data_IF_321502049728
#
_entry.id   IF_321502049728
#
_cell.length_a   1.000
_cell.length_b   1.000
_cell.length_c   1.000
_cell.angle_alpha   90.00
_cell.angle_beta   90.00
_cell.angle_gamma   90.00
#
_symmetry.space_group_name_H-M   'P 1'
#
loop_
_entity.id
_entity.type
_entity.pdbx_description
1 polymer ?
#
# COMPACT_ATOMS: atom_id res chain seq x y z
N UNK A 1 -15.27 2.76 -18.12
CA UNK A 1 -16.39 3.76 -17.98
C UNK A 1 -17.88 3.41 -17.64
N UNK A 2 -18.11 3.59 -17.33
CA UNK A 2 -19.51 3.49 -16.62
C UNK A 2 -20.20 4.98 -16.20
N UNK A 3 -20.57 5.79 -17.61
CA UNK A 3 -20.99 7.17 -16.82
C UNK A 3 -22.36 7.21 -16.08
N UNK A 4 -23.21 6.45 -16.62
CA UNK A 4 -24.72 6.16 -15.94
C UNK A 4 -25.09 5.74 -14.44
N UNK A 5 -23.96 5.17 -13.95
CA UNK A 5 -23.68 4.50 -12.43
C UNK A 5 -22.55 5.18 -11.96
N UNK A 6 -22.07 6.44 -12.14
CA UNK A 6 -21.11 7.00 -11.30
C UNK A 6 -19.96 5.90 -10.13
N UNK A 7 -21.21 6.24 -9.07
CA UNK A 7 -21.08 5.71 -7.69
C UNK A 7 -20.66 4.48 -7.41
N UNK A 8 -20.78 3.42 -8.59
CA UNK A 8 -20.61 2.47 -8.90
C UNK A 8 -19.34 2.13 -10.03
N UNK A 9 -18.62 3.01 -10.10
CA UNK A 9 -17.76 2.78 -11.10
C UNK A 9 -16.65 1.97 -10.76
N UNK A 10 -16.00 2.74 -9.78
CA UNK A 10 -14.67 2.41 -9.30
C UNK A 10 -14.74 0.67 -8.24
N UNK A 11 -14.98 -0.15 -8.57
CA UNK A 11 -15.31 -1.95 -8.19
C UNK A 11 -13.35 -2.25 -8.43
N UNK A 12 -13.02 -2.07 -7.58
CA UNK A 12 -11.55 -2.87 -7.52
C UNK A 12 -11.62 -4.89 -7.78
N UNK A 13 -11.31 -5.62 -8.08
CA UNK A 13 -11.56 -7.09 -7.94
C UNK A 13 -12.66 -7.72 -8.71
N UNK A 14 -13.86 -6.74 -8.95
CA UNK A 14 -15.13 -7.32 -9.38
C UNK A 14 -14.50 -7.93 -10.60
N UNK A 15 -15.46 -8.51 -11.55
CA UNK A 15 -14.99 -8.97 -13.19
C UNK A 15 -15.39 -8.02 -14.00
N UNK A 16 -16.10 -7.30 -13.72
CA UNK A 16 -16.62 -5.88 -14.38
C UNK A 16 -16.13 -4.95 -14.42
N UNK A 17 -14.97 -4.46 -13.95
CA UNK A 17 -13.73 -3.70 -13.61
C UNK A 17 -13.29 -3.26 -15.04
N UNK A 18 -13.28 -2.04 -15.21
CA UNK A 18 -13.05 -1.52 -16.25
C UNK A 18 -11.99 -0.03 -16.72
N UNK A 19 -11.27 -0.22 -15.83
CA UNK A 19 -10.40 0.73 -15.13
C UNK A 19 -10.30 1.57 -14.07
N UNK A 20 -9.48 2.86 -13.49
CA UNK A 20 -9.81 3.39 -12.21
C UNK A 20 -10.47 4.42 -12.53
N UNK A 21 -10.74 5.19 -11.84
CA UNK A 21 -11.69 6.42 -11.63
C UNK A 21 -10.66 7.70 -10.76
N UNK A 22 -10.55 8.54 -11.29
CA UNK A 22 -9.41 9.86 -11.00
C UNK A 22 -10.18 10.59 -10.15
N UNK A 23 -9.71 10.93 -8.90
CA UNK A 23 -10.43 11.49 -7.35
C UNK A 23 -9.36 12.78 -7.34
N UNK A 24 -9.57 13.76 -6.31
CA UNK A 24 -8.21 14.52 -6.11
C UNK A 24 -8.65 14.26 -4.13
N UNK A 25 -7.13 15.07 -3.50
CA UNK A 25 -6.96 14.83 -2.30
C UNK A 25 -5.79 14.94 -1.66
N UNK A 26 -5.77 14.88 0.01
CA UNK A 26 -4.08 14.83 0.66
C UNK A 26 -4.36 14.13 1.81
N UNK A 27 -3.22 13.21 1.77
CA UNK A 27 -2.92 13.06 3.46
C UNK A 27 -1.78 13.19 3.78
N UNK A 28 -1.56 13.12 4.73
CA UNK A 28 -0.38 13.74 5.58
C UNK A 28 -0.26 13.27 6.87
N UNK A 29 1.41 12.08 7.13
CA UNK A 29 1.42 11.73 8.59
C UNK A 29 2.70 12.42 9.04
N UNK A 30 2.62 12.27 10.22
CA UNK A 30 3.73 12.94 10.86
C UNK A 30 4.89 11.99 11.68
N UNK A 31 5.92 11.53 11.06
CA UNK A 31 6.90 10.82 11.40
C UNK A 31 7.58 11.17 12.30
N UNK A 32 8.23 10.38 13.75
CA UNK A 32 9.01 10.66 14.70
C UNK A 32 10.14 9.53 15.29
N UNK A 33 11.07 9.79 15.37
CA UNK A 33 11.86 8.91 16.07
C UNK A 33 11.25 8.58 17.97
N UNK A 34 11.32 7.75 17.94
CA UNK A 34 10.21 6.50 19.12
C UNK A 34 10.97 7.24 20.21
N UNK A 35 11.86 7.37 20.96
CA UNK A 35 12.26 7.85 22.43
C UNK A 35 12.01 9.26 21.99
N UNK A 36 12.28 10.05 21.04
CA UNK A 36 11.93 11.71 20.61
C UNK A 36 9.93 11.85 21.16
N UNK A 37 9.71 11.24 20.75
CA UNK A 37 7.68 10.97 20.49
C UNK A 37 7.81 10.70 21.99
N UNK A 38 8.03 9.56 22.71
CA UNK A 38 7.78 9.57 24.14
C UNK A 38 8.16 10.48 25.23
N UNK A 39 9.90 11.15 24.92
CA UNK A 39 10.01 12.18 25.71
C UNK A 39 9.20 13.27 25.75
N UNK A 40 8.52 13.64 24.58
CA UNK A 40 7.63 14.49 24.56
C UNK A 40 5.85 14.35 25.09
N UNK A 41 5.98 13.13 25.36
CA UNK A 41 4.46 12.16 25.57
C UNK A 41 3.76 12.40 24.21
N UNK A 42 3.89 11.89 23.19
CA UNK A 42 3.38 12.19 21.76
C UNK A 42 1.94 11.07 21.83
N UNK A 43 1.25 11.31 21.38
CA UNK A 43 -0.20 10.66 21.16
C UNK A 43 0.61 9.42 19.80
N UNK A 44 1.04 8.11 20.19
CA UNK A 44 1.51 7.15 19.24
C UNK A 44 0.27 6.83 18.52
N UNK A 45 0.54 6.74 16.95
CA UNK A 45 -0.79 5.98 16.54
C UNK A 45 -0.11 4.44 16.00
N UNK A 46 0.75 4.46 15.79
CA UNK A 46 1.10 3.23 15.26
C UNK A 46 2.64 3.27 14.93
N UNK A 47 3.60 2.00 14.48
CA UNK A 47 5.07 2.38 14.12
C UNK A 47 5.15 2.16 12.93
N UNK A 48 5.99 2.40 12.19
CA UNK A 48 6.34 2.10 10.56
C UNK A 48 7.59 1.20 10.99
N UNK A 49 7.01 -0.24 10.88
CA UNK A 49 7.95 -1.31 11.22
C UNK A 49 9.00 -1.94 9.73
N UNK A 50 8.55 -1.81 8.81
CA UNK A 50 9.49 -2.11 7.50
C UNK A 50 9.48 -1.08 5.95
N UNK A 51 9.82 -1.46 5.46
CA UNK A 51 9.82 -0.67 3.80
C UNK A 51 10.28 -1.90 3.04
N UNK A 52 10.13 -1.36 1.71
CA UNK A 52 10.07 -2.42 0.72
C UNK A 52 10.15 -2.08 -0.36
N UNK A 53 10.54 -2.35 -1.21
CA UNK A 53 11.06 -1.78 -2.93
C UNK A 53 11.48 -2.26 -4.04
N UNK A 54 10.91 -1.99 -5.24
CA UNK A 54 10.92 -3.07 -6.07
C UNK A 54 11.02 -2.28 -7.36
N UNK A 55 11.60 -2.93 -8.80
CA UNK A 55 10.91 -2.35 -9.91
C UNK A 55 10.79 -3.25 -10.78
N UNK A 56 9.66 -3.64 -11.57
CA UNK A 56 9.16 -4.75 -12.58
C UNK A 56 10.13 -5.06 -13.87
N UNK A 57 10.92 -3.39 -14.12
CA UNK A 57 11.42 -3.18 -15.24
C UNK A 57 11.19 -4.13 -16.39
N UNK A 58 10.30 -3.92 -16.94
CA UNK A 58 9.21 -4.57 -18.03
C UNK A 58 8.41 -3.87 -18.53
N UNK A 59 7.20 -3.31 -18.56
CA UNK A 59 6.80 -1.95 -19.59
C UNK A 59 6.23 -0.99 -18.74
N UNK A 60 6.05 0.25 -19.44
CA UNK A 60 5.89 1.64 -19.37
C UNK A 60 4.68 1.87 -18.13
N UNK A 61 3.71 0.84 -18.43
CA UNK A 61 2.10 1.17 -17.70
C UNK A 61 1.64 -0.55 -17.45
N UNK A 62 1.78 -1.75 -17.51
CA UNK A 62 1.60 -2.51 -17.84
C UNK A 62 2.94 -3.24 -16.89
N UNK A 63 2.39 -3.73 -15.39
CA UNK A 63 2.68 -4.63 -15.00
C UNK A 63 3.40 -6.17 -14.93
N UNK A 64 4.36 -6.59 -14.65
CA UNK A 64 4.82 -8.23 -14.98
C UNK A 64 3.55 -8.88 -14.77
N UNK A 65 3.30 -9.69 -15.53
CA UNK A 65 2.07 -11.12 -15.43
C UNK A 65 1.99 -11.67 -14.31
N UNK A 66 3.28 -12.18 -13.93
CA UNK A 66 2.95 -13.14 -12.42
C UNK A 66 3.14 -12.40 -11.30
N UNK A 67 2.97 -10.65 -11.41
CA UNK A 67 3.52 -9.87 -10.10
C UNK A 67 4.66 -10.13 -9.41
N UNK A 68 5.81 -10.49 -10.04
CA UNK A 68 6.73 -11.03 -9.49
C UNK A 68 7.11 -10.42 -8.25
N UNK A 69 7.44 -8.51 -8.82
CA UNK A 69 8.19 -8.12 -8.02
C UNK A 69 7.34 -7.01 -6.77
N UNK A 70 6.09 -7.20 -6.90
CA UNK A 70 4.70 -6.59 -5.99
C UNK A 70 5.10 -7.90 -4.97
N UNK A 71 5.30 -9.20 -5.05
CA UNK A 71 5.14 -10.34 -4.33
C UNK A 71 6.44 -10.01 -3.58
N UNK A 72 7.74 -9.79 -4.22
CA UNK A 72 9.10 -9.24 -3.57
C UNK A 72 8.96 -7.91 -3.04
N UNK A 73 8.71 -6.87 -3.05
CA UNK A 73 8.26 -6.02 -2.27
C UNK A 73 7.61 -6.23 -1.10
N UNK A 74 6.44 -6.84 -0.91
CA UNK A 74 5.64 -6.78 0.55
C UNK A 74 6.83 -8.29 1.39
N UNK A 75 7.49 -9.30 0.62
CA UNK A 75 8.83 -9.83 1.40
C UNK A 75 9.65 -9.03 1.35
N UNK A 76 10.32 -8.54 0.93
CA UNK A 76 11.32 -7.28 1.26
C UNK A 76 10.72 -6.44 2.90
N UNK A 77 9.16 -5.97 2.63
CA UNK A 77 8.92 -5.22 3.67
C UNK A 77 8.65 -5.83 4.95
N UNK A 78 8.27 -7.10 5.07
CA UNK A 78 8.14 -8.06 5.90
C UNK A 78 9.58 -8.68 6.54
N UNK A 79 10.71 -8.59 5.86
CA UNK A 79 11.63 -9.06 6.44
C UNK A 79 12.78 -7.66 6.51
N UNK A 80 12.04 -6.38 5.98
CA UNK A 80 12.72 -5.13 7.39
C UNK A 80 12.29 -4.67 8.61
N UNK A 81 10.81 -5.35 8.59
CA UNK A 81 10.10 -5.35 9.78
C UNK A 81 10.73 -6.66 10.58
N UNK A 82 10.98 -7.71 10.47
CA UNK A 82 11.46 -8.57 10.96
C UNK A 82 10.58 -9.52 11.79
N UNK A 83 9.52 -9.41 11.44
CA UNK A 83 8.09 -10.20 11.64
C UNK A 83 8.12 -11.51 10.82
N UNK A 84 7.11 -12.46 10.89
CA UNK A 84 6.55 -13.56 10.24
C UNK A 84 5.45 -13.33 9.28
N UNK A 85 5.11 -13.97 8.52
CA UNK A 85 3.89 -13.16 7.05
C UNK A 85 2.73 -13.73 8.10
N UNK A 86 2.33 -14.44 9.34
CA UNK A 86 1.29 -14.89 9.76
C UNK A 86 1.31 -13.61 10.75
N UNK A 87 1.92 -12.89 10.77
CA UNK A 87 1.71 -11.65 11.97
C UNK A 87 1.15 -10.26 10.88
N UNK A 88 0.89 -10.71 9.95
CA UNK A 88 -0.33 -9.67 9.49
C UNK A 88 -1.67 -9.67 9.06
N UNK A 89 -2.18 -9.17 10.34
CA UNK A 89 -3.79 -9.29 9.97
C UNK A 89 -4.73 -8.73 9.17
N UNK A 90 -4.02 -7.50 8.27
CA UNK A 90 -4.56 -7.13 6.99
C UNK A 90 -3.60 -6.33 6.31
N UNK A 91 -4.24 -6.46 4.71
CA UNK A 91 -3.80 -6.04 3.43
C UNK A 91 -4.63 -4.66 3.40
N UNK A 92 -4.06 -3.58 3.04
CA UNK A 92 -4.93 -2.65 2.31
C UNK A 92 -4.30 -2.74 0.82
N UNK A 93 -5.35 -3.18 -0.23
CA UNK A 93 -5.18 -2.92 -1.58
C UNK A 93 -5.38 -2.35 -2.41
#
# INVERSE_FOLDING_TARGET
TRNDEPAKASRPFDKGRDGFVIAEGAGILILEEYEHAKKRNANILAEVCGYGFTADANHITAPLEDGAMGARAMSLAIESAKISPDKISYVNT
#
